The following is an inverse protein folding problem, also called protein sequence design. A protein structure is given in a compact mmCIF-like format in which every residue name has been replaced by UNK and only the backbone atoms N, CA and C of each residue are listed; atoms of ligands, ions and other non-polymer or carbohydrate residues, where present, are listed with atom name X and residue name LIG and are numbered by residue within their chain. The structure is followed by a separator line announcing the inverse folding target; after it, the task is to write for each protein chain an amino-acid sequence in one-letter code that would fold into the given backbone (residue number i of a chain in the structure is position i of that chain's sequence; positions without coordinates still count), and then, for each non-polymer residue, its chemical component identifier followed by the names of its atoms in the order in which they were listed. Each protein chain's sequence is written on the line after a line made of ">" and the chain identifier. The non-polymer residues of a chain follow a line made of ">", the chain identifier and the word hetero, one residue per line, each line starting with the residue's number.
data_IF_607215741956
#
_entry.id   IF_607215741956
#
_cell.length_a   1.000
_cell.length_b   1.000
_cell.length_c   1.000
_cell.angle_alpha   90.00
_cell.angle_beta   90.00
_cell.angle_gamma   90.00
#
_symmetry.space_group_name_H-M   'P 1'
#
loop_
_entity.id
_entity.type
_entity.pdbx_description
1 polymer ?
#
# COMPACT_ATOMS: atom_id res chain seq x y z
N UNK A 1 11.75 -11.38 4.65
CA UNK A 1 13.15 -11.45 3.65
C UNK A 1 13.82 -10.14 4.26
N UNK A 2 15.21 -10.32 4.38
CA UNK A 2 15.62 -9.11 5.08
C UNK A 2 16.85 -9.10 3.99
N UNK A 3 16.75 -7.52 3.42
CA UNK A 3 17.90 -7.43 2.65
C UNK A 3 19.29 -7.16 2.81
N UNK A 4 20.24 -7.41 2.22
CA UNK A 4 21.75 -7.49 2.50
C UNK A 4 21.86 -5.41 3.16
N UNK A 5 21.76 -5.48 2.34
CA UNK A 5 21.85 -3.85 3.28
C UNK A 5 20.52 -3.60 3.98
N UNK A 6 20.96 -3.00 4.98
CA UNK A 6 20.60 -2.86 6.14
C UNK A 6 19.31 -1.64 6.49
N UNK A 7 20.13 -0.37 5.34
CA UNK A 7 19.44 0.34 4.98
C UNK A 7 17.55 0.65 4.12
N UNK A 8 18.14 -0.62 3.63
CA UNK A 8 16.80 -0.70 2.64
C UNK A 8 15.42 -1.78 3.52
N UNK A 9 15.67 -1.70 4.77
CA UNK A 9 14.43 -2.50 5.54
C UNK A 9 13.91 -1.43 6.10
N UNK A 10 12.64 -2.12 6.56
CA UNK A 10 11.91 -0.83 7.65
C UNK A 10 12.01 -1.97 9.06
N UNK A 11 12.62 -1.38 10.51
CA UNK A 11 12.67 -2.11 11.18
C UNK A 11 11.21 -2.37 11.85
N UNK A 12 10.92 -3.88 12.13
CA UNK A 12 9.35 -3.69 12.75
C UNK A 12 9.63 -3.92 14.35
N UNK A 13 10.87 -5.04 14.45
CA UNK A 13 11.47 -5.48 15.63
C UNK A 13 13.19 -5.66 15.87
N UNK A 14 13.62 -6.07 17.06
CA UNK A 14 14.99 -7.01 16.96
C UNK A 14 15.53 -7.25 15.91
N UNK A 15 14.22 -8.56 15.77
CA UNK A 15 14.60 -9.63 14.82
C UNK A 15 13.96 -9.34 13.56
N UNK A 16 12.48 -8.93 13.66
CA UNK A 16 11.67 -8.97 12.26
C UNK A 16 11.94 -7.35 11.59
N UNK A 17 12.56 -7.68 10.23
CA UNK A 17 12.31 -6.50 9.30
C UNK A 17 11.73 -6.34 8.04
N UNK A 18 11.69 -5.48 7.47
CA UNK A 18 10.74 -5.70 6.31
C UNK A 18 11.15 -5.03 5.19
N UNK A 19 11.53 -6.27 4.33
CA UNK A 19 12.25 -5.26 2.86
C UNK A 19 11.47 -4.46 2.32
N UNK A 20 11.79 -2.97 1.68
CA UNK A 20 11.51 -1.99 0.91
C UNK A 20 11.56 -2.34 -1.07
N UNK A 21 12.44 -3.86 -1.15
CA UNK A 21 12.46 -3.84 -2.45
C UNK A 21 11.23 -4.39 -3.03
N UNK A 22 10.94 -3.85 -4.23
CA UNK A 22 9.76 -4.18 -5.05
C UNK A 22 10.17 -5.32 -5.73
N UNK A 23 11.03 -6.31 -5.72
CA UNK A 23 11.00 -7.76 -6.27
C UNK A 23 11.89 -8.73 -4.79
N UNK A 24 11.01 -9.10 -4.35
CA UNK A 24 11.80 -10.17 -3.29
C UNK A 24 11.33 -11.36 -4.08
N UNK A 25 12.70 -12.21 -3.98
CA UNK A 25 12.99 -13.09 -4.20
C UNK A 25 11.86 -14.66 -4.03
N UNK A 26 11.20 -14.60 -3.22
CA UNK A 26 9.86 -15.33 -3.31
C UNK A 26 8.58 -14.46 -3.10
N UNK A 27 7.90 -14.80 -4.18
CA UNK A 27 6.57 -13.78 -4.82
C UNK A 27 5.79 -13.94 -3.47
N UNK A 28 5.70 -14.83 -2.60
CA UNK A 28 4.98 -15.43 -1.59
C UNK A 28 5.16 -14.46 -0.65
N UNK A 29 6.32 -14.01 -0.04
CA UNK A 29 6.70 -12.88 1.17
C UNK A 29 6.56 -11.58 0.51
N UNK A 30 5.87 -11.20 -0.64
CA UNK A 30 5.71 -9.71 -1.30
C UNK A 30 4.87 -9.57 -0.34
N UNK A 31 5.49 -7.68 0.31
CA UNK A 31 4.13 -6.85 0.58
C UNK A 31 3.48 -6.45 0.14
N UNK A 32 2.12 -6.64 0.72
CA UNK A 32 0.79 -5.72 -0.45
C UNK A 32 1.30 -4.45 -0.20
N UNK A 33 1.14 -3.86 -1.83
CA UNK A 33 1.14 -2.55 -1.99
C UNK A 33 0.51 -1.84 -1.95
N UNK A 34 -1.06 -2.54 -1.94
CA UNK A 34 -2.11 -1.69 -2.03
C UNK A 34 -1.97 -0.70 -1.02
N UNK A 35 -2.59 0.76 -1.15
CA UNK A 35 -3.09 1.98 -0.27
C UNK A 35 -4.25 2.24 -0.12
N UNK A 36 -4.65 2.85 1.00
CA UNK A 36 -6.04 2.96 1.30
C UNK A 36 -5.34 4.55 2.01
N UNK A 37 -6.33 5.62 1.84
CA UNK A 37 -6.32 6.85 1.99
C UNK A 37 -7.71 6.97 2.67
N UNK A 38 -7.53 7.74 3.98
CA UNK A 38 -8.91 7.82 4.73
C UNK A 38 -8.41 9.20 5.21
N UNK A 39 -9.56 10.42 5.43
CA UNK A 39 -9.74 11.54 6.01
C UNK A 39 -11.04 12.01 5.83
N UNK A 40 -11.16 13.12 6.37
CA UNK A 40 -12.47 14.40 6.45
C UNK A 40 -12.54 14.94 5.09
N UNK A 41 -13.80 14.94 5.13
CA UNK A 41 -14.23 15.93 4.11
C UNK A 41 -13.63 17.49 3.63
N UNK A 42 -12.64 17.08 2.26
CA UNK A 42 -12.52 18.52 1.98
C UNK A 42 -10.89 18.24 2.44
N UNK A 43 -10.34 17.02 3.04
CA UNK A 43 -8.42 16.84 2.94
C UNK A 43 -7.99 16.40 1.82
N UNK A 44 -8.41 16.65 0.71
CA UNK A 44 -7.45 16.51 -0.62
C UNK A 44 -7.37 14.84 -1.19
N UNK A 45 -7.96 14.04 -0.66
CA UNK A 45 -7.73 12.91 -0.98
C UNK A 45 -7.34 12.58 -2.00
N UNK A 46 -9.03 12.69 -3.03
CA UNK A 46 -8.38 12.51 -4.29
C UNK A 46 -8.02 13.77 -5.07
N UNK A 47 -6.97 14.76 -4.69
CA UNK A 47 -6.34 15.82 -5.38
C UNK A 47 -4.27 14.94 -5.31
N UNK A 48 -4.47 14.10 -4.38
CA UNK A 48 -3.46 13.94 -3.98
C UNK A 48 -2.43 12.20 -3.97
N UNK A 49 -4.23 11.48 -4.20
CA UNK A 49 -3.90 10.52 -3.36
C UNK A 49 -4.42 9.29 -4.47
N UNK A 50 -5.17 9.64 -5.65
CA UNK A 50 -5.78 9.08 -6.61
C UNK A 50 -5.93 9.73 -8.42
N UNK A 51 -6.12 8.91 -9.13
CA UNK A 51 -6.93 9.11 -10.69
C UNK A 51 -7.67 8.77 -10.65
N UNK A 52 -8.70 9.76 -11.07
CA UNK A 52 -10.31 10.13 -11.26
C UNK A 52 -11.00 9.23 -11.40
N UNK A 53 -10.25 7.96 -12.19
CA UNK A 53 -10.69 7.08 -12.76
C UNK A 53 -11.05 5.85 -12.12
N UNK A 54 -10.85 5.75 -10.99
CA UNK A 54 -11.00 4.76 -10.04
C UNK A 54 -11.73 4.55 -8.92
N UNK A 55 -12.78 6.06 -8.48
CA UNK A 55 -12.68 6.37 -7.07
C UNK A 55 -14.39 6.49 -7.27
N UNK A 56 -15.30 5.93 -7.40
CA UNK A 56 -16.58 6.46 -7.05
C UNK A 56 -17.09 5.30 -6.30
N UNK A 57 -16.92 4.86 -4.64
CA UNK A 57 -18.26 4.02 -4.14
C UNK A 57 -19.41 4.56 -4.48
N UNK A 58 -19.99 4.06 -5.51
CA UNK A 58 -21.65 4.32 -6.02
C UNK A 58 -22.68 3.41 -5.16
N UNK A 59 -23.28 4.22 -4.29
CA UNK A 59 -24.34 3.78 -3.74
C UNK A 59 -25.36 2.72 -3.99
N UNK A 60 -24.93 1.71 -5.05
CA UNK A 60 -26.17 1.36 -6.28
C UNK A 60 -25.69 0.79 -7.11
N UNK A 61 -24.78 -0.54 -6.71
CA UNK A 61 -24.64 -1.61 -7.26
C UNK A 61 -26.05 -2.62 -7.74
N UNK A 62 -27.16 -2.09 -8.32
CA UNK A 62 -28.34 -3.10 -8.76
C UNK A 62 -27.85 -4.01 -9.62
N UNK A 63 -27.66 -5.19 -8.89
CA UNK A 63 -27.67 -6.61 -10.10
C UNK A 63 -28.76 -6.66 -10.61
N UNK A 64 -28.20 -6.39 -11.93
CA UNK A 64 -28.70 -7.13 -13.48
C UNK A 64 -28.01 -7.80 -14.20
#
# INVERSE_FOLDING_TARGET
>A
MIDSPFRNNVILSETERLTMDKRPKDPRLARNKNVMVVGGSGSGKTQFGLKPNLMQCHSGLAYF
#
